data_IF_798473614089
#
_entry.id   IF_798473614089
#
_cell.length_a   1.000
_cell.length_b   1.000
_cell.length_c   1.000
_cell.angle_alpha   90.00
_cell.angle_beta   90.00
_cell.angle_gamma   90.00
#
_symmetry.space_group_name_H-M   'P 1'
#
loop_
_entity.id
_entity.type
_entity.pdbx_description
1 polymer ?
#
# COMPACT_ATOMS: atom_id res chain seq x y z
N UNK A 1 -16.96 -7.40 -14.13
CA UNK A 1 -17.76 -6.19 -13.73
C UNK A 1 -16.66 -5.45 -13.48
N UNK A 2 -16.64 -5.43 -12.92
CA UNK A 2 -15.95 -4.24 -11.94
C UNK A 2 -14.72 -4.35 -11.91
N UNK A 3 -14.24 -4.86 -12.62
CA UNK A 3 -12.92 -4.71 -12.75
C UNK A 3 -12.60 -4.07 -13.81
N UNK A 4 -12.98 -3.48 -14.91
CA UNK A 4 -12.70 -2.79 -15.94
C UNK A 4 -13.34 -1.38 -15.20
N UNK A 5 -14.55 -1.33 -14.81
CA UNK A 5 -15.25 -0.23 -14.37
C UNK A 5 -14.18 0.63 -13.70
N UNK A 6 -13.62 -0.73 -12.66
CA UNK A 6 -12.96 -0.05 -11.54
C UNK A 6 -11.33 0.13 -11.84
N UNK A 7 -10.78 0.52 -12.81
CA UNK A 7 -10.49 0.75 -13.54
C UNK A 7 -10.52 2.45 -13.62
N UNK A 8 -11.47 2.77 -14.24
CA UNK A 8 -11.61 3.97 -14.87
C UNK A 8 -12.55 5.01 -13.60
N UNK A 9 -13.02 4.00 -12.25
CA UNK A 9 -13.15 4.72 -11.25
C UNK A 9 -13.02 4.47 -10.06
N UNK A 10 -11.10 4.46 -10.38
CA UNK A 10 -10.52 3.52 -9.11
C UNK A 10 -10.73 4.10 -7.91
N UNK A 11 -10.60 5.49 -7.52
CA UNK A 11 -11.08 6.49 -6.80
C UNK A 11 -12.23 6.39 -5.82
N UNK A 12 -13.39 6.05 -6.82
CA UNK A 12 -14.86 6.55 -6.39
C UNK A 12 -14.94 4.82 -5.52
N UNK A 13 -14.42 3.63 -6.31
CA UNK A 13 -14.28 2.30 -6.19
C UNK A 13 -13.98 2.42 -4.63
N UNK A 14 -12.46 2.63 -4.48
CA UNK A 14 -12.06 2.69 -3.09
C UNK A 14 -12.83 3.83 -1.98
N UNK A 15 -13.50 4.43 -2.48
CA UNK A 15 -13.78 5.09 -1.43
C UNK A 15 -15.20 4.41 -0.78
N UNK A 16 -15.54 3.51 -1.54
CA UNK A 16 -17.11 2.28 -1.08
C UNK A 16 -16.62 1.49 0.00
N UNK A 17 -17.64 1.33 0.40
CA UNK A 17 -17.08 -0.94 1.23
C UNK A 17 -17.19 -1.38 0.07
N UNK A 18 -16.12 -1.79 0.32
CA UNK A 18 -15.53 -2.80 -1.53
C UNK A 18 -14.98 -4.25 -0.61
N UNK A 19 -14.77 -4.93 -1.50
CA UNK A 19 -13.98 -5.98 -0.93
C UNK A 19 -12.38 -5.60 -1.00
N UNK A 20 -11.88 -5.69 0.04
CA UNK A 20 -10.35 -5.15 0.45
C UNK A 20 -9.74 -6.57 -0.12
N UNK A 21 -10.22 -7.36 0.13
CA UNK A 21 -9.68 -8.72 -0.09
C UNK A 21 -9.25 -8.83 -1.49
N UNK A 22 -9.84 -8.57 -2.48
CA UNK A 22 -9.81 -8.59 -3.63
C UNK A 22 -9.09 -7.62 -4.25
N UNK A 23 -8.94 -6.41 -3.93
CA UNK A 23 -7.86 -5.41 -3.85
C UNK A 23 -6.52 -5.40 -3.19
N UNK A 24 -6.32 -6.38 -2.12
CA UNK A 24 -4.94 -7.04 -2.15
C UNK A 24 -4.79 -7.85 -2.51
N UNK A 25 -5.76 -8.45 -3.05
CA UNK A 25 -4.95 -9.37 -4.43
C UNK A 25 -4.60 -8.98 -5.42
N UNK A 26 -5.28 -8.15 -5.99
CA UNK A 26 -5.20 -7.45 -6.79
C UNK A 26 -3.39 -6.64 -6.88
N UNK A 27 -3.35 -5.80 -6.16
CA UNK A 27 -2.03 -5.37 -5.57
C UNK A 27 -0.95 -6.30 -5.51
N UNK A 28 -1.07 -7.47 -4.86
CA UNK A 28 0.00 -8.64 -4.57
C UNK A 28 0.54 -8.73 -5.82
N UNK A 29 -0.61 -9.11 -7.00
CA UNK A 29 -0.53 -9.86 -8.28
C UNK A 29 0.30 -8.54 -8.98
N UNK A 30 0.17 -7.12 -8.95
CA UNK A 30 0.50 -6.27 -9.66
C UNK A 30 2.45 -5.66 -9.21
N UNK A 31 2.14 -6.25 -8.23
CA UNK A 31 3.52 -6.60 -7.49
C UNK A 31 4.85 -7.57 -7.93
N UNK A 32 4.04 -8.59 -8.23
CA UNK A 32 5.05 -9.62 -8.54
C UNK A 32 5.17 -9.53 -10.26
N UNK A 33 3.96 -8.97 -10.79
CA UNK A 33 3.97 -8.37 -12.33
C UNK A 33 5.48 -7.12 -12.25
N UNK A 34 5.18 -6.89 -11.56
CA UNK A 34 6.48 -5.06 -11.38
C UNK A 34 7.80 -5.56 -11.23
N UNK A 35 7.97 -7.03 -10.44
CA UNK A 35 9.31 -7.36 -9.76
C UNK A 35 9.55 -8.18 -11.59
N UNK A 36 8.64 -9.41 -11.71
CA UNK A 36 9.05 -9.81 -12.97
C UNK A 36 9.46 -8.85 -14.18
N UNK A 37 9.27 -7.82 -14.68
CA UNK A 37 9.82 -6.85 -15.42
C UNK A 37 10.86 -6.43 -14.84
N UNK A 38 11.15 -6.10 -13.87
CA UNK A 38 12.30 -5.87 -13.38
C UNK A 38 13.72 -6.88 -13.75
N UNK A 39 13.03 -7.75 -13.43
CA UNK A 39 14.18 -8.91 -13.22
C UNK A 39 14.26 -9.13 -15.46
N UNK A 40 13.66 -8.60 -16.15
CA UNK A 40 13.44 -9.22 -17.90
C UNK A 40 14.12 -7.91 -18.14
N UNK A 41 13.53 -6.54 -18.16
CA UNK A 41 13.55 -5.83 -19.47
C UNK A 41 13.74 -4.40 -18.76
N UNK A 42 14.09 -4.10 -17.39
CA UNK A 42 14.24 -2.87 -17.05
C UNK A 42 15.00 -1.75 -17.25
N UNK A 43 15.14 -0.87 -18.33
CA UNK A 43 16.00 -0.21 -19.09
C UNK A 43 15.91 0.88 -17.36
N UNK A 44 17.54 1.13 -17.17
CA UNK A 44 17.09 2.88 -16.16
C UNK A 44 16.58 3.72 -16.61
N UNK A 45 15.91 4.54 -15.98
CA UNK A 45 15.62 5.48 -16.44
C UNK A 45 13.91 5.38 -17.00
N UNK A 46 13.44 4.33 -16.91
CA UNK A 46 11.99 3.75 -17.86
C UNK A 46 11.00 4.01 -16.43
N UNK A 47 9.84 4.17 -16.97
CA UNK A 47 8.67 4.49 -15.92
C UNK A 47 8.43 3.40 -14.82
N UNK A 48 8.52 1.54 -15.73
CA UNK A 48 8.65 1.21 -14.57
C UNK A 48 10.02 0.56 -13.85
N UNK A 49 11.11 1.05 -14.26
CA UNK A 49 12.06 1.27 -13.34
C UNK A 49 11.71 2.12 -12.24
N UNK A 50 11.83 3.29 -12.30
CA UNK A 50 11.21 4.33 -11.60
C UNK A 50 9.73 4.02 -10.44
N UNK A 51 8.49 3.32 -10.81
CA UNK A 51 8.03 2.95 -9.82
C UNK A 51 8.19 1.68 -9.27
N UNK A 52 9.01 0.83 -9.68
CA UNK A 52 9.87 -0.18 -9.01
C UNK A 52 10.70 0.38 -7.69
N UNK A 53 11.16 1.25 -7.78
CA UNK A 53 12.32 2.06 -7.01
C UNK A 53 11.52 2.73 -5.97
N UNK A 54 10.46 3.23 -6.17
CA UNK A 54 9.72 4.42 -5.36
C UNK A 54 8.47 3.55 -4.32
N UNK A 55 8.35 2.06 -5.08
CA UNK A 55 8.25 1.31 -4.32
C UNK A 55 8.36 0.07 -3.45
N UNK A 56 9.93 -0.14 -3.94
CA UNK A 56 10.50 -0.72 -2.96
C UNK A 56 11.09 0.85 -1.49
N UNK A 57 11.18 1.64 -1.76
CA UNK A 57 11.26 2.55 -0.98
C UNK A 57 10.50 2.99 0.32
N UNK A 58 9.08 2.42 -0.34
CA UNK A 58 8.21 2.69 0.43
C UNK A 58 8.00 1.62 1.57
N UNK A 59 8.45 0.20 0.86
CA UNK A 59 8.50 -0.97 1.72
C UNK A 59 9.79 -0.63 2.63
N UNK A 60 10.72 0.12 2.72
CA UNK A 60 11.81 -0.23 3.28
C UNK A 60 11.46 0.89 4.26
N UNK A 61 10.68 2.08 4.20
CA UNK A 61 10.55 2.99 5.19
C UNK A 61 8.89 3.41 5.45
N UNK A 62 8.33 2.32 6.10
CA UNK A 62 7.32 2.25 6.01
C UNK A 62 6.67 2.87 7.92
N UNK A 63 7.88 2.65 8.36
CA UNK A 63 7.49 3.20 9.41
C UNK A 63 7.92 5.03 10.05
N UNK A 64 8.16 5.41 8.87
CA UNK A 64 8.08 6.89 8.60
C UNK A 64 7.48 7.44 7.28
N UNK A 65 7.48 8.78 7.63
CA UNK A 65 6.32 9.55 7.17
C UNK A 65 6.51 9.58 5.78
N UNK A 66 5.82 8.55 5.07
CA UNK A 66 5.65 9.11 3.18
C UNK A 66 4.40 9.87 2.96
N UNK A 67 4.74 10.95 2.35
CA UNK A 67 4.04 11.70 1.70
C UNK A 67 4.68 11.46 -0.38
N UNK A 68 3.81 11.86 -1.36
CA UNK A 68 4.02 12.24 -2.64
C UNK A 68 5.34 13.12 -2.29
N UNK A 69 5.23 14.54 -1.72
CA UNK A 69 6.55 15.57 -1.67
C UNK A 69 7.70 14.15 -1.09
N UNK A 70 7.39 13.38 -0.32
CA UNK A 70 8.90 13.19 0.58
C UNK A 70 9.31 12.74 -0.93
N UNK A 71 8.55 11.77 -1.33
CA UNK A 71 9.12 11.06 -2.60
C UNK A 71 9.57 12.03 -3.87
N UNK A 72 9.13 12.52 -3.84
CA UNK A 72 8.62 13.98 -4.92
C UNK A 72 10.47 14.12 -4.92
N UNK A 73 11.00 14.61 -3.88
CA UNK A 73 11.99 14.96 -3.37
C UNK A 73 13.12 14.30 -3.24
N UNK A 74 12.85 12.98 -2.75
CA UNK A 74 13.52 11.72 -2.83
C UNK A 74 14.02 10.90 -4.17
N UNK A 75 13.11 11.06 -5.25
CA UNK A 75 13.84 10.64 -6.44
C UNK A 75 13.67 11.96 -7.30
N UNK A 76 13.82 13.17 -7.00
CA UNK A 76 13.97 14.19 -7.87
C UNK A 76 13.01 14.40 -8.93
N UNK A 77 11.52 14.00 -8.68
CA UNK A 77 10.74 13.98 -9.75
C UNK A 77 9.27 15.01 -9.25
N UNK A 78 8.62 15.45 -9.62
CA UNK A 78 7.25 16.42 -9.75
C UNK A 78 6.41 15.14 -8.61
N UNK A 79 5.30 15.81 -7.33
CA UNK A 79 4.50 15.06 -7.28
C UNK A 79 3.47 14.46 -7.88
N UNK A 80 3.39 15.34 -8.64
CA UNK A 80 2.24 15.53 -10.34
C UNK A 80 2.55 14.34 -11.04
N UNK A 81 4.06 13.98 -11.11
CA UNK A 81 4.39 12.98 -12.18
C UNK A 81 4.26 11.40 -11.57
N UNK A 82 4.62 11.78 -10.00
CA UNK A 82 4.51 10.42 -9.46
C UNK A 82 3.02 9.78 -8.87
N UNK A 83 2.10 10.71 -9.12
CA UNK A 83 0.52 10.70 -8.29
C UNK A 83 0.27 10.00 -9.96
N UNK A 84 1.05 10.29 -10.66
CA UNK A 84 0.34 9.61 -12.23
C UNK A 84 1.03 8.35 -12.55
N UNK A 85 2.08 8.37 -11.87
CA UNK A 85 3.17 6.87 -12.30
C UNK A 85 2.30 5.50 -11.66
N UNK A 86 1.62 6.22 -10.13
CA UNK A 86 0.82 5.06 -9.70
C UNK A 86 -0.40 4.57 -10.19
N UNK A 87 -1.37 5.88 -10.68
CA UNK A 87 -2.27 5.36 -11.61
C UNK A 87 -1.60 4.50 -12.91
N UNK A 88 -1.07 4.82 -13.46
CA UNK A 88 -0.69 4.01 -15.14
C UNK A 88 0.14 2.52 -14.67
N UNK A 89 0.97 2.31 -13.64
CA UNK A 89 1.46 1.68 -13.91
C UNK A 89 1.09 0.38 -12.44
N UNK A 90 1.04 0.93 -11.45
CA UNK A 90 -0.36 -0.17 -10.49
C UNK A 90 -1.67 0.11 -10.25
N UNK A 91 -2.42 1.04 -11.01
CA UNK A 91 -3.85 1.30 -11.09
C UNK A 91 -4.76 1.34 -10.08
N UNK A 92 -4.24 1.87 -8.88
CA UNK A 92 -4.52 2.82 -7.94
C UNK A 92 -3.65 4.08 -7.45
N UNK A 93 -4.48 5.02 -6.64
CA UNK A 93 -3.72 6.03 -6.11
C UNK A 93 -2.41 5.55 -5.05
N UNK A 94 -1.88 6.88 -4.95
CA UNK A 94 -0.80 6.36 -4.09
C UNK A 94 -0.96 6.27 -2.43
N UNK A 95 -2.03 7.32 -1.80
CA UNK A 95 -2.52 6.87 -0.95
C UNK A 95 -3.03 5.46 -0.57
N UNK A 96 -3.95 4.69 -1.83
CA UNK A 96 -4.67 3.24 -1.34
C UNK A 96 -3.41 2.75 -1.65
N UNK A 97 -2.40 2.51 -2.10
CA UNK A 97 -1.28 1.81 -2.21
C UNK A 97 -0.78 1.59 -1.04
N UNK A 98 -0.70 2.88 -0.32
CA UNK A 98 0.23 2.90 0.89
C UNK A 98 -0.21 2.35 2.32
N UNK A 99 -2.04 2.84 2.16
CA UNK A 99 -2.83 1.79 2.75
C UNK A 99 -2.24 0.65 2.81
N UNK A 100 -2.53 0.05 1.72
CA UNK A 100 -2.47 -1.74 1.30
C UNK A 100 -1.18 -2.28 2.05
N UNK A 101 0.26 -1.42 1.82
CA UNK A 101 1.63 -2.42 2.35
C UNK A 101 1.51 -2.32 3.76
N UNK A 102 0.91 -0.77 4.19
CA UNK A 102 0.42 -0.81 5.95
C UNK A 102 -0.25 -2.04 6.35
N UNK A 103 -1.19 -2.12 5.93
CA UNK A 103 -2.04 -2.98 6.64
C UNK A 103 -1.37 -4.66 6.24
N UNK A 104 -0.96 -4.97 5.46
CA UNK A 104 -0.03 -6.14 5.14
C UNK A 104 0.76 -6.34 6.18
N UNK A 105 1.34 -5.24 6.17
CA UNK A 105 2.66 -5.29 7.59
C UNK A 105 2.20 -5.57 8.95
N UNK A 106 0.79 -4.82 9.07
CA UNK A 106 0.02 -4.75 10.18
C UNK A 106 0.00 -6.26 10.62
N UNK A 107 -1.06 -7.03 9.66
CA UNK A 107 -1.61 -8.32 9.47
C UNK A 107 -0.15 -9.49 9.98
N UNK A 108 0.58 -9.17 8.92
CA UNK A 108 2.39 -10.05 9.39
C UNK A 108 2.32 -9.68 10.90
N UNK A 109 2.73 -8.53 11.28
CA UNK A 109 2.99 -8.54 12.62
C UNK A 109 1.79 -9.15 14.34
N UNK A 110 1.06 -8.46 13.82
CA UNK A 110 -0.22 -9.30 13.99
C UNK A 110 -0.23 -10.98 14.99
N UNK A 111 0.00 -11.38 13.78
CA UNK A 111 0.22 -13.00 13.86
C UNK A 111 1.52 -13.68 14.31
N UNK A 112 2.78 -12.70 13.89
CA UNK A 112 4.49 -13.17 13.91
C UNK A 112 4.42 -12.65 14.99
N UNK A 113 4.01 -11.79 15.74
CA UNK A 113 4.89 -11.09 16.85
C UNK A 113 4.08 -10.84 18.46
N UNK A 114 4.46 -10.93 19.25
CA UNK A 114 3.46 -10.44 20.71
C UNK A 114 3.32 -8.69 20.70
N UNK A 115 3.67 -8.08 20.12
CA UNK A 115 4.15 -6.43 20.03
C UNK A 115 2.63 -6.36 20.44
N UNK A 116 2.49 -4.78 21.16
CA UNK A 116 1.00 -4.10 21.35
C UNK A 116 0.71 -3.68 20.30
N UNK A 117 -0.57 -3.23 20.33
CA UNK A 117 -1.21 -2.67 19.27
C UNK A 117 -0.62 -1.44 18.86
N UNK A 118 -0.29 -0.80 19.92
CA UNK A 118 0.63 0.30 19.71
C UNK A 118 2.04 0.35 18.71
N UNK A 119 2.80 -0.47 19.47
CA UNK A 119 4.16 -0.68 18.68
C UNK A 119 3.68 -1.43 17.28
N UNK A 120 2.53 -1.90 17.28
CA UNK A 120 2.70 -1.98 15.72
C UNK A 120 1.97 -1.27 14.77
N UNK A 121 0.99 -0.29 15.44
CA UNK A 121 0.61 0.83 14.89
C UNK A 121 1.92 1.60 14.40
N UNK A 122 3.14 2.14 15.37
CA UNK A 122 4.05 2.69 15.03
C UNK A 122 5.19 2.09 13.69
N UNK A 123 5.09 0.81 13.79
CA UNK A 123 5.92 -0.07 13.20
C UNK A 123 5.04 0.28 11.78
N UNK A 124 4.43 0.25 11.58
CA UNK A 124 3.30 -0.13 10.19
C UNK A 124 3.22 2.20 9.81
N UNK A 125 3.86 2.61 10.10
CA UNK A 125 3.70 4.27 9.66
C UNK A 125 2.80 5.38 10.80
N UNK A 126 2.09 5.11 11.44
CA UNK A 126 0.92 5.31 12.06
C UNK A 126 1.23 5.84 13.63
N UNK A 127 1.08 7.19 13.71
CA UNK A 127 1.65 8.14 14.94
C UNK A 127 0.47 7.55 15.96
N UNK A 128 -0.52 7.77 15.57
CA UNK A 128 -1.76 7.43 16.75
C UNK A 128 -2.51 6.27 16.23
N UNK A 129 -2.45 5.10 17.33
CA UNK A 129 -2.86 3.77 17.27
C UNK A 129 -4.68 4.20 17.04
N UNK A 130 -4.82 4.96 17.67
CA UNK A 130 -6.19 4.96 17.61
C UNK A 130 -7.03 5.39 15.69
N UNK A 131 -6.04 5.46 14.98
CA UNK A 131 -6.14 6.07 13.57
C UNK A 131 -5.95 4.74 12.92
N UNK A 132 -5.12 4.19 13.25
CA UNK A 132 -4.35 2.97 13.27
C UNK A 132 -5.49 2.23 12.60
N UNK A 133 -6.41 1.76 14.35
CA UNK A 133 -7.12 0.75 14.38
C UNK A 133 -8.41 1.20 13.62
N UNK A 134 -8.87 2.77 13.69
CA UNK A 134 -9.78 2.94 12.27
C UNK A 134 -9.56 2.14 11.04
N UNK A 135 -8.67 2.50 10.59
CA UNK A 135 -8.13 2.07 9.34
C UNK A 135 -8.51 0.55 9.16
N UNK A 136 -7.47 0.05 10.10
CA UNK A 136 -7.46 -1.82 10.05
C UNK A 136 -9.23 -2.06 9.87
N UNK A 137 -9.74 -1.31 10.94
CA UNK A 137 -11.12 -1.99 10.60
C UNK A 137 -11.92 -2.03 9.72
N UNK A 138 -11.66 -0.91 9.04
CA UNK A 138 -12.42 -0.12 7.75
C UNK A 138 -11.76 -1.23 6.54
N UNK A 139 -11.14 -1.76 6.73
CA UNK A 139 -9.98 -2.07 5.73
C UNK A 139 -10.25 -3.76 5.78
N UNK A 140 -9.80 -4.09 7.33
CA UNK A 140 -10.25 -5.86 7.11
C UNK A 140 -11.65 -6.20 7.55
N UNK A 141 -12.57 -5.27 8.08
CA UNK A 141 -13.55 -5.62 8.64
C UNK A 141 -13.65 -6.05 10.37
N UNK A 142 -12.61 -6.22 10.72
CA UNK A 142 -12.19 -6.46 12.49
C UNK A 142 -11.18 -5.26 12.72
N UNK A 143 -10.90 -5.23 14.25
CA UNK A 143 -10.16 -5.05 14.81
C UNK A 143 -8.66 -5.16 15.20
N UNK A 144 -8.17 -4.72 15.33
CA UNK A 144 -6.62 -5.19 15.18
C UNK A 144 -6.73 -6.67 16.11
N UNK A 145 -6.99 -6.46 17.69
CA UNK A 145 -6.89 -7.19 18.74
C UNK A 145 -7.73 -8.07 18.32
N UNK A 146 -9.42 -8.29 17.30
CA UNK A 146 -9.96 -9.04 16.91
C UNK A 146 -8.79 -10.20 15.90
N UNK A 147 -8.30 -9.57 14.94
CA UNK A 147 -8.20 -9.87 13.86
C UNK A 147 -7.04 -11.10 14.55
N UNK A 148 -5.70 -10.70 15.53
CA UNK A 148 -5.37 -11.04 16.13
C UNK A 148 -5.29 -12.61 17.07
N UNK A 149 -6.73 -12.16 17.56
CA UNK A 149 -7.49 -13.45 18.13
C UNK A 149 -7.93 -14.74 17.15
N UNK A 150 -8.77 -13.84 16.52
CA UNK A 150 -8.96 -14.90 15.08
C UNK A 150 -8.28 -15.68 14.31
N UNK A 151 -6.33 -15.64 14.30
CA UNK A 151 -5.62 -16.28 13.54
C UNK A 151 -4.72 -16.51 14.81
N UNK A 152 -4.68 -16.87 16.45
CA UNK A 152 -4.08 -17.62 16.70
C UNK A 152 -4.89 -18.38 17.21
#
# INVERSE_FOLDING_TARGET
YCREALRLQITDYILKPVDYEEFGNTIDHLKISIFEKQTKDVTPGSEASTIVGIVRYMQEHLAEEISLNVLAETFHLSAQYISQLFKNEIGVNFLAYLTTIRMECAKKLLVSTQLSIAEISERCGYADYRVFTKVFKKTEGSTPSQYRRDFL
#
